data_IF_343169513819
#
_entry.id   IF_343169513819
#
_cell.length_a   1.000
_cell.length_b   1.000
_cell.length_c   1.000
_cell.angle_alpha   90.00
_cell.angle_beta   90.00
_cell.angle_gamma   90.00
#
_symmetry.space_group_name_H-M   'P 1'
#
loop_
_entity.id
_entity.type
_entity.pdbx_description
1 polymer ?
#
# COMPACT_ATOMS: atom_id res chain seq x y z
N UNK A 1 14.74 2.91 -11.51
CA UNK A 1 14.42 3.51 -10.27
C UNK A 1 13.59 3.24 -9.38
N UNK A 2 13.82 2.88 -8.02
CA UNK A 2 12.95 2.45 -7.35
C UNK A 2 12.58 3.74 -6.70
N UNK A 3 11.36 3.89 -5.99
CA UNK A 3 11.04 4.86 -4.79
C UNK A 3 9.83 4.23 -3.75
N UNK A 4 10.55 4.18 -2.57
CA UNK A 4 9.95 3.47 -1.33
C UNK A 4 9.27 4.56 -0.40
N UNK A 5 7.81 4.33 -0.17
CA UNK A 5 7.40 5.14 0.61
C UNK A 5 6.18 4.88 1.59
N UNK A 6 6.39 3.38 1.76
CA UNK A 6 5.37 2.64 2.64
C UNK A 6 5.96 2.67 3.95
N UNK A 7 5.40 3.37 4.80
CA UNK A 7 5.52 3.35 6.25
C UNK A 7 7.12 3.37 6.68
N UNK A 8 7.76 4.42 5.88
CA UNK A 8 9.41 4.31 5.81
C UNK A 8 9.64 5.11 7.12
N UNK A 9 10.84 4.70 7.91
CA UNK A 9 11.29 5.90 9.27
C UNK A 9 13.12 5.91 8.34
N UNK A 10 14.06 6.08 9.18
CA UNK A 10 15.04 6.33 9.22
C UNK A 10 16.07 4.85 9.03
N UNK A 11 15.62 4.31 10.30
CA UNK A 11 16.49 2.90 9.67
C UNK A 11 15.83 2.24 8.88
N UNK A 12 14.62 2.25 8.44
CA UNK A 12 14.51 1.35 7.21
C UNK A 12 14.73 1.97 5.84
N UNK A 13 14.51 3.56 5.60
CA UNK A 13 15.44 3.96 5.06
C UNK A 13 17.25 3.31 4.83
N UNK A 14 18.01 3.53 5.61
CA UNK A 14 19.27 3.20 5.33
C UNK A 14 19.46 1.66 5.11
N UNK A 15 18.82 0.86 5.63
CA UNK A 15 18.65 -0.58 5.06
C UNK A 15 18.25 -0.81 3.80
N UNK A 16 17.58 -0.02 3.21
CA UNK A 16 16.73 -0.30 1.69
C UNK A 16 18.11 0.50 1.21
N UNK A 17 18.12 1.66 1.44
CA UNK A 17 19.57 1.96 0.71
C UNK A 17 21.27 1.36 0.18
N UNK A 18 21.44 0.59 1.92
CA UNK A 18 22.51 -0.07 1.90
C UNK A 18 22.34 -1.51 0.54
N UNK A 19 21.24 -1.73 0.66
CA UNK A 19 20.72 -2.87 -0.47
C UNK A 19 20.61 -2.78 -1.70
N UNK A 20 20.01 -1.44 -2.06
CA UNK A 20 19.83 -1.09 -3.38
C UNK A 20 20.83 -0.33 -4.27
N UNK A 21 21.52 0.24 -3.39
CA UNK A 21 22.24 1.55 -4.06
C UNK A 21 23.01 1.21 -4.97
N UNK A 22 23.43 0.10 -5.10
CA UNK A 22 24.41 -0.16 -6.46
C UNK A 22 23.65 -0.87 -7.47
N UNK A 23 22.55 -0.89 -6.98
CA UNK A 23 21.93 -1.85 -8.64
C UNK A 23 20.90 -0.74 -9.37
N UNK A 24 20.49 0.41 -8.24
CA UNK A 24 19.48 1.13 -9.08
C UNK A 24 19.53 2.28 -8.41
N UNK A 25 19.26 3.48 -9.27
CA UNK A 25 18.39 4.96 -8.66
C UNK A 25 17.82 4.50 -7.61
N UNK A 26 17.62 5.25 -6.49
CA UNK A 26 16.45 5.15 -5.24
C UNK A 26 15.82 6.56 -4.71
N UNK A 27 14.60 6.67 -4.30
CA UNK A 27 14.11 7.93 -3.87
C UNK A 27 13.76 7.67 -2.71
N UNK A 28 13.00 8.47 -1.48
CA UNK A 28 12.68 7.73 -0.36
C UNK A 28 11.25 8.53 0.19
N UNK A 29 9.95 8.55 0.29
CA UNK A 29 9.66 9.36 0.49
C UNK A 29 8.79 8.90 2.12
N UNK A 30 9.42 9.72 3.17
CA UNK A 30 9.18 9.98 4.61
C UNK A 30 7.62 10.78 4.32
N UNK A 31 6.94 9.76 5.71
CA UNK A 31 5.78 10.62 5.73
C UNK A 31 5.36 10.77 7.21
N UNK A 32 4.28 10.21 8.19
CA UNK A 32 4.37 10.17 9.53
C UNK A 32 5.20 9.99 10.45
N UNK A 33 6.30 9.19 9.82
CA UNK A 33 7.78 9.73 10.85
C UNK A 33 8.54 11.08 10.89
N UNK A 34 7.99 11.55 9.73
CA UNK A 34 9.15 12.55 9.65
C UNK A 34 8.79 13.95 10.24
N UNK A 35 7.04 14.06 9.44
CA UNK A 35 6.50 14.97 9.67
C UNK A 35 5.34 15.09 10.90
N UNK A 36 4.62 14.11 11.64
CA UNK A 36 4.31 13.94 12.96
C UNK A 36 5.05 12.63 14.10
N UNK A 37 6.50 12.91 14.42
CA UNK A 37 6.85 12.00 15.10
C UNK A 37 7.09 13.08 16.29
N UNK A 38 5.69 13.31 17.38
CA UNK A 38 6.05 14.21 18.37
C UNK A 38 5.74 14.13 19.91
N UNK A 39 5.75 12.29 19.83
CA UNK A 39 5.75 11.49 21.16
C UNK A 39 4.43 10.72 21.05
N UNK A 40 2.89 11.03 21.33
CA UNK A 40 1.82 10.50 20.86
C UNK A 40 1.62 9.60 19.95
N UNK A 41 0.67 8.57 19.96
CA UNK A 41 0.94 8.05 18.65
C UNK A 41 -0.31 8.51 17.71
N UNK A 42 0.51 8.35 16.25
CA UNK A 42 -0.64 9.49 14.80
C UNK A 42 -1.53 8.84 14.82
N UNK A 43 -2.77 9.32 14.28
CA UNK A 43 -3.77 8.68 13.84
C UNK A 43 -3.99 8.17 12.81
N UNK A 44 -4.27 6.95 12.71
CA UNK A 44 -4.30 6.27 10.99
C UNK A 44 -5.65 6.39 10.30
N UNK A 45 -5.81 7.35 9.52
CA UNK A 45 -7.17 7.94 8.87
C UNK A 45 -6.69 7.99 7.42
N UNK A 46 -7.48 7.13 7.09
CA UNK A 46 -7.54 6.76 5.29
C UNK A 46 -8.49 7.41 4.59
N UNK A 47 -8.20 7.74 3.16
CA UNK A 47 -9.62 8.27 2.10
C UNK A 47 -9.06 7.79 0.84
N UNK A 48 -9.68 6.90 0.15
CA UNK A 48 -10.40 5.65 -0.87
C UNK A 48 -11.36 6.00 -1.61
N UNK A 49 -11.09 5.97 -2.64
CA UNK A 49 -11.60 6.19 -3.78
C UNK A 49 -13.26 4.50 -4.06
N UNK A 50 -14.02 4.56 -4.03
CA UNK A 50 -15.22 3.43 -3.75
C UNK A 50 -16.02 3.29 -5.17
N UNK A 51 -16.03 4.57 -5.56
CA UNK A 51 -16.97 4.22 -7.07
C UNK A 51 -16.33 5.15 -7.69
N UNK A 52 -16.51 5.24 -9.24
CA UNK A 52 -16.23 5.94 -10.57
C UNK A 52 -17.19 5.56 -11.56
N UNK A 53 -18.14 6.62 -12.02
CA UNK A 53 -18.94 7.03 -12.98
C UNK A 53 -20.12 5.39 -12.71
N UNK A 54 -20.69 5.93 -11.45
CA UNK A 54 -21.45 5.14 -10.91
C UNK A 54 -21.40 3.54 -10.77
N UNK A 55 -20.27 3.05 -10.75
CA UNK A 55 -19.20 1.77 -10.96
C UNK A 55 -18.46 1.45 -9.41
N UNK A 56 -18.23 0.07 -9.19
CA UNK A 56 -17.67 0.03 -7.94
C UNK A 56 -15.99 0.10 -7.93
N UNK A 57 -15.20 0.36 -7.67
CA UNK A 57 -13.65 0.50 -7.87
C UNK A 57 -12.47 -0.27 -6.79
N UNK A 58 -11.91 -0.97 -6.94
CA UNK A 58 -11.00 -1.92 -5.78
C UNK A 58 -9.78 -0.86 -5.92
N UNK A 59 -8.96 -1.61 -4.67
CA UNK A 59 -7.80 -1.81 -4.87
C UNK A 59 -7.22 -3.49 -4.14
N UNK A 60 -6.88 -3.88 -5.22
CA UNK A 60 -6.25 -4.95 -4.95
C UNK A 60 -4.73 -4.86 -4.67
N UNK A 61 -4.23 -5.68 -2.85
CA UNK A 61 -2.97 -5.13 -2.29
C UNK A 61 -2.70 -6.55 -1.94
N UNK A 62 -0.96 -6.77 -2.08
CA UNK A 62 -0.20 -7.84 -1.59
C UNK A 62 -0.41 -8.21 -0.37
N UNK A 63 -0.37 -6.92 0.78
CA UNK A 63 -0.71 -6.82 2.33
C UNK A 63 -1.86 -7.29 2.67
N UNK A 64 -2.27 -8.14 3.35
CA UNK A 64 -3.09 -8.66 4.10
C UNK A 64 -4.23 -7.63 4.81
N UNK A 65 -5.31 -7.12 4.21
CA UNK A 65 -6.01 -6.43 5.25
C UNK A 65 -5.79 -4.91 4.48
N UNK A 66 -5.28 -4.98 3.53
CA UNK A 66 -5.12 -3.50 2.76
C UNK A 66 -5.93 -3.67 1.00
N UNK A 67 -6.91 -4.98 1.25
CA UNK A 67 -7.96 -4.97 -0.27
C UNK A 67 -8.94 -4.31 0.76
N UNK A 68 -9.72 -2.93 -0.10
CA UNK A 68 -10.82 -2.65 -0.18
C UNK A 68 -11.95 -2.57 -1.11
N UNK A 69 -12.72 -3.18 -1.10
CA UNK A 69 -14.07 -2.96 -1.97
C UNK A 69 -15.07 -3.55 -1.20
N UNK A 70 -16.12 -2.99 -1.15
CA UNK A 70 -17.73 -3.31 -0.35
C UNK A 70 -18.70 -4.79 -1.02
N UNK A 71 -18.25 -4.72 -2.45
CA UNK A 71 -18.58 -5.41 -3.44
C UNK A 71 -17.83 -6.83 -3.75
N UNK A 72 -17.71 -7.78 -2.90
CA UNK A 72 -17.33 -8.82 -3.63
C UNK A 72 -17.10 -9.76 -4.40
N UNK A 73 -18.26 -9.55 -4.82
CA UNK A 73 -18.45 -9.90 -6.44
C UNK A 73 -17.66 -9.68 -7.64
N UNK A 74 -17.83 -8.31 -7.88
CA UNK A 74 -16.62 -7.58 -8.32
C UNK A 74 -15.21 -7.67 -7.43
N UNK A 75 -14.85 -8.25 -6.54
CA UNK A 75 -13.54 -8.57 -6.04
C UNK A 75 -13.03 -9.76 -6.76
N UNK A 76 -14.04 -10.33 -6.89
CA UNK A 76 -13.62 -11.69 -7.50
C UNK A 76 -13.45 -11.97 -8.72
N UNK A 77 -14.43 -10.92 -9.31
CA UNK A 77 -14.43 -10.71 -10.78
C UNK A 77 -12.57 -9.85 -11.30
N UNK A 78 -12.23 -9.36 -10.16
CA UNK A 78 -11.02 -8.81 -10.59
C UNK A 78 -9.49 -9.70 -10.39
N UNK A 79 -9.86 -10.51 -9.31
CA UNK A 79 -9.20 -11.59 -9.47
C UNK A 79 -8.69 -12.16 -10.00
N UNK A 80 -9.56 -13.14 -11.01
CA UNK A 80 -9.79 -14.25 -11.79
C UNK A 80 -9.45 -13.59 -13.25
N UNK A 81 -9.63 -12.27 -13.57
CA UNK A 81 -8.85 -11.59 -14.24
C UNK A 81 -7.28 -11.52 -14.24
N UNK A 82 -7.15 -11.10 -12.95
CA UNK A 82 -5.55 -10.71 -13.56
C UNK A 82 -4.91 -12.20 -12.63
N UNK A 83 -5.30 -13.12 -12.55
CA UNK A 83 -5.14 -14.79 -12.51
C UNK A 83 -4.79 -14.77 -10.78
N UNK A 84 -5.24 -14.07 -10.10
CA UNK A 84 -5.09 -13.93 -8.52
C UNK A 84 -5.51 -15.04 -7.80
N UNK A 85 -4.84 -15.91 -6.56
CA UNK A 85 -5.69 -16.60 -6.04
C UNK A 85 -7.00 -16.63 -5.57
N UNK A 86 -7.60 -17.34 -5.42
CA UNK A 86 -8.74 -17.11 -4.59
C UNK A 86 -9.00 -16.67 -3.31
N UNK A 87 -10.10 -15.85 -2.78
CA UNK A 87 -9.95 -15.60 -1.16
C UNK A 87 -10.38 -16.66 -0.34
N UNK A 88 -9.63 -16.46 0.38
CA UNK A 88 -9.46 -17.90 1.24
C UNK A 88 -10.93 -17.47 2.71
N UNK A 89 -11.66 -17.93 2.41
CA UNK A 89 -12.87 -17.84 3.70
C UNK A 89 -12.21 -18.20 4.64
N UNK A 90 -12.58 -17.12 5.66
CA UNK A 90 -11.73 -17.08 7.13
C UNK A 90 -13.05 -17.23 8.13
#
# INVERSE_FOLDING_TARGET
MLVFSDGLNIDKVMRLYQHFHTRCRLAFGVGTSLTNDLGPTPLQIVIKMVRCNGQPVAKLSDSPGKSMCEDTGYLRYLRDVFGLPPMTEG
#
